data_IF_743626225159
#
_entry.id   IF_743626225159
#
_cell.length_a   1.000
_cell.length_b   1.000
_cell.length_c   1.000
_cell.angle_alpha   90.00
_cell.angle_beta   90.00
_cell.angle_gamma   90.00
#
_symmetry.space_group_name_H-M   'P 1'
#
loop_
_entity.id
_entity.type
_entity.pdbx_description
1 polymer ?
#
# COMPACT_ATOMS: atom_id res chain seq x y z
N UNK A 1 -10.98 31.96 2.74
CA UNK A 1 -11.05 30.90 2.45
C UNK A 1 -10.11 30.23 3.23
N UNK A 2 -8.99 30.90 3.54
CA UNK A 2 -7.47 30.29 4.63
C UNK A 2 -8.42 29.53 5.47
N UNK A 3 -8.93 30.52 6.00
CA UNK A 3 -9.59 30.92 7.32
C UNK A 3 -11.17 29.72 7.78
N UNK A 4 -11.69 29.48 6.53
CA UNK A 4 -12.89 28.91 6.84
C UNK A 4 -12.62 27.44 6.46
N UNK A 5 -11.28 26.62 5.76
CA UNK A 5 -10.58 25.53 5.67
C UNK A 5 -9.76 24.81 6.69
N UNK A 6 -9.22 25.73 7.40
CA UNK A 6 -8.85 25.25 8.96
C UNK A 6 -9.88 25.29 10.01
N UNK A 7 -10.89 25.81 9.80
CA UNK A 7 -11.61 26.06 10.89
C UNK A 7 -12.71 24.43 10.37
N UNK A 8 -12.88 23.90 9.42
CA UNK A 8 -13.38 22.65 9.11
C UNK A 8 -12.53 21.91 8.44
N UNK A 9 -11.34 21.55 8.60
CA UNK A 9 -10.40 20.95 8.74
C UNK A 9 -10.24 19.93 10.32
N UNK A 10 -10.82 18.59 9.93
CA UNK A 10 -10.34 17.23 11.11
C UNK A 10 -9.43 17.63 12.07
N UNK A 11 -9.79 17.55 13.45
CA UNK A 11 -8.81 17.82 13.93
C UNK A 11 -8.09 16.32 14.19
N UNK A 12 -6.69 16.21 14.01
CA UNK A 12 -5.73 15.19 14.10
C UNK A 12 -5.79 14.26 15.06
N UNK A 13 -5.77 13.03 15.10
CA UNK A 13 -6.31 11.90 16.09
C UNK A 13 -5.11 10.83 15.60
N UNK A 14 -4.21 10.87 16.42
CA UNK A 14 -2.85 9.68 15.98
C UNK A 14 -4.18 8.08 16.33
N UNK A 15 -4.59 8.01 16.83
CA UNK A 15 -5.65 6.48 16.86
C UNK A 15 -6.05 6.45 15.58
N UNK A 16 -6.77 7.48 14.27
CA UNK A 16 -7.00 6.97 12.98
C UNK A 16 -5.92 6.98 12.60
N UNK A 17 -4.84 6.98 12.84
CA UNK A 17 -3.39 6.28 12.03
C UNK A 17 -3.68 4.69 12.59
N UNK A 18 -3.44 4.79 13.93
CA UNK A 18 -3.25 3.47 14.56
C UNK A 18 -4.48 2.67 14.12
N UNK A 19 -5.83 2.90 13.95
CA UNK A 19 -6.73 2.13 13.74
C UNK A 19 -6.88 1.83 12.42
N UNK A 20 -6.15 0.92 11.91
CA UNK A 20 -5.92 0.41 10.53
C UNK A 20 -6.71 -1.29 11.34
N UNK A 21 -7.74 -1.42 11.51
CA UNK A 21 -8.52 -2.32 11.57
C UNK A 21 -9.09 -2.82 9.91
N UNK A 22 -8.62 -3.93 9.67
CA UNK A 22 -9.06 -4.57 8.47
C UNK A 22 -10.47 -4.38 8.68
N UNK A 23 -11.40 -4.35 7.44
CA UNK A 23 -12.42 -5.07 7.27
C UNK A 23 -12.62 -6.73 7.22
N UNK A 24 -13.52 -6.66 8.33
CA UNK A 24 -13.88 -8.25 8.47
C UNK A 24 -15.04 -8.86 8.28
N UNK A 25 -14.80 -9.92 7.48
CA UNK A 25 -16.12 -10.36 6.96
C UNK A 25 -16.85 -11.61 7.92
N UNK A 26 -17.88 -11.84 7.86
CA UNK A 26 -18.82 -12.92 8.75
C UNK A 26 -19.65 -13.66 8.31
N UNK A 27 -19.21 -15.12 8.96
CA UNK A 27 -20.56 -15.91 8.52
C UNK A 27 -21.69 -15.59 9.26
N UNK A 28 -22.73 -16.48 8.30
CA UNK A 28 -24.10 -16.89 8.94
C UNK A 28 -23.99 -17.42 10.53
N UNK A 29 -23.20 -17.69 11.21
CA UNK A 29 -22.78 -18.31 12.77
C UNK A 29 -21.96 -17.22 13.65
N UNK A 30 -21.38 -15.70 12.55
CA UNK A 30 -20.89 -14.62 13.31
C UNK A 30 -19.83 -15.09 13.65
N UNK A 31 -19.09 -15.92 13.05
CA UNK A 31 -18.01 -16.85 13.29
C UNK A 31 -16.87 -15.87 11.70
N UNK A 32 -15.11 -15.62 12.21
CA UNK A 32 -14.53 -14.87 10.74
C UNK A 32 -14.19 -15.84 9.69
N UNK A 33 -15.37 -15.27 8.52
CA UNK A 33 -14.38 -16.42 7.19
C UNK A 33 -13.61 -15.80 6.41
N UNK A 34 -13.18 -14.26 6.42
CA UNK A 34 -12.10 -13.22 5.48
C UNK A 34 -12.18 -12.12 6.16
N UNK A 35 -10.88 -11.72 6.51
CA UNK A 35 -10.45 -10.17 6.66
C UNK A 35 -9.81 -9.83 5.65
N UNK A 36 -10.51 -8.39 5.46
CA UNK A 36 -9.85 -8.22 3.68
C UNK A 36 -8.35 -7.56 4.04
N UNK A 37 -7.34 -8.11 3.40
CA UNK A 37 -5.90 -7.83 3.29
C UNK A 37 -5.12 -8.69 4.59
N UNK A 38 -5.78 -9.89 5.22
CA UNK A 38 -5.11 -11.05 5.94
C UNK A 38 -4.32 -11.44 4.79
N UNK A 39 -3.19 -12.85 5.29
CA UNK A 39 -3.52 -13.94 4.87
C UNK A 39 -3.79 -14.94 5.88
N UNK A 40 -3.77 -16.61 4.92
CA UNK A 40 -4.51 -17.55 5.21
C UNK A 40 -4.60 -17.69 7.12
N UNK A 41 -4.26 -17.24 8.23
CA UNK A 41 -4.46 -17.26 9.50
C UNK A 41 -5.43 -15.74 10.37
N UNK A 42 -6.17 -14.77 9.47
CA UNK A 42 -7.17 -14.09 9.45
C UNK A 42 -6.20 -12.78 10.59
N UNK A 43 -5.19 -13.03 10.79
CA UNK A 43 -4.82 -11.57 10.99
C UNK A 43 -3.80 -10.87 10.06
N UNK A 44 -3.69 -9.61 9.97
CA UNK A 44 -2.92 -8.80 9.11
C UNK A 44 -1.29 -9.10 9.88
N UNK A 45 -0.82 -9.21 9.91
CA UNK A 45 0.89 -8.91 10.35
C UNK A 45 0.79 -7.48 10.05
N UNK A 46 1.35 -6.19 11.24
CA UNK A 46 1.91 -5.10 11.10
C UNK A 46 3.69 -5.41 11.04
N UNK A 47 4.12 -4.74 10.64
CA UNK A 47 5.45 -4.54 10.96
C UNK A 47 6.17 -3.43 11.79
N UNK A 48 6.68 -3.14 12.68
CA UNK A 48 7.46 -2.71 13.59
C UNK A 48 8.57 -1.90 12.73
N UNK A 49 9.27 -0.56 12.90
CA UNK A 49 10.24 -0.36 11.97
C UNK A 49 11.13 -0.90 12.30
N UNK A 50 12.07 -1.51 13.04
CA UNK A 50 12.91 -2.45 13.19
C UNK A 50 12.89 -3.78 12.47
N UNK A 51 11.32 -4.24 12.26
CA UNK A 51 11.49 -5.40 10.86
C UNK A 51 11.76 -4.64 9.58
N UNK A 52 11.72 -3.73 9.21
CA UNK A 52 12.38 -3.21 8.00
C UNK A 52 13.83 -3.02 7.56
N UNK A 53 14.30 -4.17 6.41
CA UNK A 53 15.81 -3.53 6.41
C UNK A 53 15.90 -2.49 5.62
N UNK A 54 16.65 -1.94 6.16
CA UNK A 54 17.70 -0.63 5.40
C UNK A 54 17.55 -0.18 3.83
N UNK A 55 17.76 -1.34 3.04
CA UNK A 55 17.62 -1.32 1.73
C UNK A 55 16.10 -0.72 1.10
N UNK A 56 15.61 -1.37 2.12
CA UNK A 56 13.69 -0.94 1.85
C UNK A 56 13.21 0.19 2.22
N UNK A 57 13.98 0.72 3.31
CA UNK A 57 13.77 2.42 3.92
C UNK A 57 14.13 3.30 2.25
N UNK A 58 15.73 2.61 2.31
CA UNK A 58 16.27 3.85 1.29
C UNK A 58 15.42 3.83 -0.14
N UNK A 59 15.28 2.70 -0.61
CA UNK A 59 14.20 2.38 -1.82
C UNK A 59 13.20 3.31 -1.90
N UNK A 60 12.12 3.25 -0.35
CA UNK A 60 11.04 4.25 -0.90
C UNK A 60 11.28 5.37 -0.48
N UNK A 61 12.36 5.80 0.33
CA UNK A 61 12.47 7.21 0.53
C UNK A 61 13.21 7.90 -0.90
N UNK A 62 13.99 6.88 -1.61
CA UNK A 62 14.63 7.63 -2.98
C UNK A 62 13.31 7.23 -3.70
N UNK A 63 12.09 6.74 -3.58
CA UNK A 63 11.36 6.62 -5.06
C UNK A 63 9.90 8.29 -4.47
N UNK A 64 9.70 8.22 -3.41
CA UNK A 64 8.63 8.55 -2.94
C UNK A 64 8.99 10.17 -1.77
N UNK A 65 9.59 9.67 -1.42
CA UNK A 65 10.52 11.39 -0.52
C UNK A 65 11.35 11.64 -0.86
N UNK A 66 12.36 11.65 -1.09
CA UNK A 66 13.92 11.95 -1.00
C UNK A 66 14.28 12.36 0.18
N UNK A 67 13.64 13.51 1.05
CA UNK A 67 13.99 14.29 1.85
C UNK A 67 13.11 13.96 3.06
N UNK A 68 12.20 12.65 3.28
CA UNK A 68 11.86 12.63 4.05
C UNK A 68 11.71 12.69 5.41
N UNK A 69 13.17 12.45 6.21
CA UNK A 69 13.78 12.26 7.09
C UNK A 69 14.08 13.86 7.53
N UNK A 70 13.92 14.52 6.33
CA UNK A 70 14.45 16.13 6.70
C UNK A 70 13.48 17.28 7.15
N UNK A 71 11.81 17.36 6.50
CA UNK A 71 10.76 17.68 6.38
C UNK A 71 9.89 17.75 7.52
N UNK A 72 9.05 18.37 7.88
CA UNK A 72 8.07 18.18 8.71
C UNK A 72 6.13 18.26 8.46
N UNK A 73 6.69 16.89 7.33
CA UNK A 73 5.10 16.22 7.01
C UNK A 73 4.80 17.19 5.40
N UNK A 74 5.80 18.36 5.44
CA UNK A 74 5.50 19.15 4.38
C UNK A 74 6.97 19.91 3.43
N UNK A 75 7.00 19.19 1.97
CA UNK A 75 7.93 19.90 1.42
C UNK A 75 7.98 20.76 1.04
N UNK A 76 8.18 22.35 0.54
CA UNK A 76 7.64 22.81 0.02
C UNK A 76 8.68 22.98 -1.30
N UNK A 77 9.78 23.20 -1.03
CA UNK A 77 10.75 22.79 -2.33
C UNK A 77 10.35 21.55 -3.16
N UNK A 78 9.94 20.45 -2.95
CA UNK A 78 9.62 19.54 -3.59
C UNK A 78 8.09 19.91 -4.36
N UNK A 79 7.29 20.38 -4.01
CA UNK A 79 6.03 20.92 -4.42
C UNK A 79 5.92 21.87 -5.32
N UNK A 80 7.38 23.10 -5.67
CA UNK A 80 7.65 23.70 -6.38
C UNK A 80 8.41 23.53 -7.53
N UNK A 81 8.88 22.13 -7.27
CA UNK A 81 9.68 21.97 -8.34
C UNK A 81 9.06 21.17 -9.19
N UNK A 82 7.98 20.23 -8.37
CA UNK A 82 6.92 19.44 -9.07
C UNK A 82 6.08 20.65 -10.21
N UNK A 83 5.88 21.68 -10.02
CA UNK A 83 4.75 22.56 -10.27
C UNK A 83 5.66 22.95 -11.89
N UNK A 84 7.05 23.33 -11.30
CA UNK A 84 8.09 23.60 -12.77
C UNK A 84 8.11 22.42 -13.53
N UNK A 85 8.30 21.40 -13.35
CA UNK A 85 8.24 20.14 -13.83
C UNK A 85 7.13 20.30 -14.73
N UNK A 86 5.94 19.78 -14.29
CA UNK A 86 4.66 19.90 -14.88
C UNK A 86 4.48 21.23 -15.70
N UNK A 87 4.77 21.78 -16.09
CA UNK A 87 4.50 23.50 -16.24
C UNK A 87 5.28 22.80 -17.48
N UNK A 88 6.42 22.62 -17.53
CA UNK A 88 7.59 22.47 -18.43
C UNK A 88 7.39 21.46 -19.42
N UNK A 89 6.46 19.77 -18.97
CA UNK A 89 6.46 18.43 -19.60
C UNK A 89 4.75 19.13 -20.50
N UNK A 90 4.08 20.16 -19.78
CA UNK A 90 2.72 20.50 -20.67
C UNK A 90 1.39 19.15 -19.86
N UNK A 91 2.34 18.21 -18.84
CA UNK A 91 1.18 17.45 -18.36
C UNK A 91 2.07 16.72 -16.68
N UNK A 92 1.15 16.06 -16.35
CA UNK A 92 1.46 15.77 -14.46
C UNK A 92 2.57 14.89 -14.40
N UNK A 93 3.86 15.24 -14.70
CA UNK A 93 4.64 14.08 -14.23
C UNK A 93 5.23 13.69 -13.23
N UNK A 94 5.12 14.40 -12.44
CA UNK A 94 5.49 13.85 -11.03
C UNK A 94 4.61 14.54 -10.09
N UNK A 95 4.49 13.82 -8.67
CA UNK A 95 3.99 14.39 -7.17
C UNK A 95 5.07 15.03 -6.53
N UNK A 96 4.18 16.09 -5.82
CA UNK A 96 4.40 16.86 -4.83
C UNK A 96 4.38 16.45 -3.60
N UNK A 97 3.20 15.52 -3.54
CA UNK A 97 2.74 14.76 -2.04
C UNK A 97 4.34 14.21 -1.32
N UNK A 98 4.24 14.06 -0.56
CA UNK A 98 4.79 13.52 0.92
C UNK A 98 4.12 11.87 1.60
N UNK A 99 5.33 11.35 1.89
CA UNK A 99 4.89 9.94 2.57
C UNK A 99 3.63 10.37 3.84
N UNK A 100 3.98 11.59 4.37
CA UNK A 100 3.08 11.91 5.76
C UNK A 100 2.11 12.33 5.18
N UNK A 101 1.79 13.15 3.51
CA UNK A 101 0.22 13.53 3.03
C UNK A 101 0.13 12.45 2.20
N UNK A 102 0.61 11.17 1.88
CA UNK A 102 -0.19 10.20 1.51
C UNK A 102 -0.76 9.07 2.47
N UNK A 103 -0.12 9.03 3.93
CA UNK A 103 -0.29 8.03 4.81
C UNK A 103 -2.14 9.09 5.09
N UNK A 104 -2.12 10.46 5.68
CA UNK A 104 -3.16 11.07 5.93
C UNK A 104 -4.13 11.15 4.81
N UNK A 105 -3.55 11.34 3.24
CA UNK A 105 -4.53 11.11 2.43
C UNK A 105 -5.55 9.72 2.74
N UNK A 106 -4.98 8.82 2.52
CA UNK A 106 -5.53 7.73 2.98
C UNK A 106 -6.26 7.68 4.15
N UNK A 107 -6.21 8.13 4.82
CA UNK A 107 -6.67 7.52 6.61
C UNK A 107 -7.81 8.43 6.58
N UNK A 108 -7.42 9.95 6.26
CA UNK A 108 -8.64 10.73 6.51
C UNK A 108 -9.51 10.84 5.34
N UNK A 109 -9.14 10.59 4.16
CA UNK A 109 -9.39 11.17 2.76
C UNK A 109 -9.54 10.25 2.08
N UNK A 110 -9.95 8.87 2.65
CA UNK A 110 -9.60 7.51 1.39
C UNK A 110 -10.71 7.24 -0.03
N UNK A 111 -12.03 8.07 -0.17
CA UNK A 111 -12.81 8.26 -0.87
C UNK A 111 -13.18 9.58 -1.48
N UNK A 112 -12.23 10.52 -0.94
CA UNK A 112 -12.58 12.34 -1.08
C UNK A 112 -12.31 12.63 -2.46
N UNK A 113 -13.03 12.87 -3.30
CA UNK A 113 -12.68 14.20 -4.14
C UNK A 113 -11.41 14.85 -3.89
N UNK A 114 -10.89 15.24 -5.54
CA UNK A 114 -9.42 16.07 -5.14
C UNK A 114 -10.11 17.78 -5.41
N UNK A 115 -10.10 18.03 -4.55
CA UNK A 115 -10.33 18.91 -4.22
C UNK A 115 -9.05 20.34 -3.82
N UNK A 116 -8.80 21.37 -3.89
CA UNK A 116 -8.09 22.15 -3.62
C UNK A 116 -8.27 22.48 -1.79
N UNK A 117 -8.99 22.22 -1.65
CA UNK A 117 -9.96 22.82 -0.38
C UNK A 117 -8.92 20.95 1.01
N UNK A 118 -10.05 19.92 0.33
CA UNK A 118 -9.00 18.63 0.57
C UNK A 118 -7.16 18.62 0.15
N UNK A 119 -6.55 18.82 -0.54
CA UNK A 119 -5.16 19.19 -0.43
C UNK A 119 -4.96 20.03 0.72
N UNK A 120 -5.48 20.92 1.04
CA UNK A 120 -5.14 21.95 1.99
C UNK A 120 -5.26 21.25 3.45
N UNK A 121 -6.04 20.56 3.64
CA UNK A 121 -6.52 19.80 4.83
C UNK A 121 -5.72 18.59 4.83
N UNK A 122 -5.26 18.19 4.15
CA UNK A 122 -3.73 17.05 4.12
C UNK A 122 -2.84 17.49 4.37
N UNK A 123 -2.48 18.65 4.04
CA UNK A 123 -1.07 19.60 4.35
C UNK A 123 -1.24 19.71 5.81
N UNK A 124 -2.37 20.59 5.98
CA UNK A 124 -2.24 20.68 8.02
C UNK A 124 -1.95 19.66 8.70
N UNK A 125 -3.26 18.35 8.42
CA UNK A 125 -2.63 17.37 9.05
C UNK A 125 -1.29 16.34 9.02
N UNK A 126 -1.27 16.74 7.70
CA UNK A 126 0.34 15.99 7.51
C UNK A 126 1.43 16.86 8.32
N UNK A 127 1.46 18.17 8.71
CA UNK A 127 1.99 18.87 9.67
C UNK A 127 1.69 18.23 10.94
N UNK A 128 0.38 18.27 11.33
CA UNK A 128 0.51 17.84 13.18
C UNK A 128 0.88 16.20 13.18
N UNK A 129 0.99 15.38 12.49
CA UNK A 129 1.30 13.85 12.12
C UNK A 129 2.52 14.09 12.68
N UNK A 130 3.23 15.01 11.73
CA UNK A 130 4.81 14.95 11.76
C UNK A 130 5.34 15.38 13.11
N UNK A 131 4.32 16.20 13.57
CA UNK A 131 4.96 17.21 15.36
C UNK A 131 4.20 15.88 16.35
N UNK A 132 3.15 15.05 16.05
CA UNK A 132 2.94 14.08 17.01
C UNK A 132 3.43 12.86 16.68
N UNK A 133 4.16 11.92 15.66
CA UNK A 133 4.98 11.29 15.59
C UNK A 133 6.11 10.86 15.01
N UNK A 134 6.95 10.38 15.56
CA UNK A 134 8.11 10.01 14.74
C UNK A 134 8.27 9.62 13.08
N UNK A 135 9.10 9.47 12.78
CA UNK A 135 9.38 9.43 11.14
C UNK A 135 9.46 7.83 10.84
N UNK A 136 10.22 7.21 11.95
CA UNK A 136 10.06 5.86 11.47
C UNK A 136 8.66 5.39 12.19
N UNK A 137 7.47 6.05 12.92
CA UNK A 137 6.12 5.54 13.04
C UNK A 137 5.50 6.08 12.21
N UNK A 138 5.86 7.06 11.22
CA UNK A 138 4.90 7.57 10.22
C UNK A 138 5.04 6.63 8.91
N UNK A 139 6.38 6.48 8.72
CA UNK A 139 6.79 5.30 7.52
C UNK A 139 6.53 4.02 7.86
N UNK A 140 7.10 3.26 8.82
CA UNK A 140 5.90 2.37 9.61
C UNK A 140 4.02 2.06 9.12
N UNK A 141 3.37 3.15 9.34
CA UNK A 141 2.03 3.23 9.49
C UNK A 141 1.92 3.54 8.32
N UNK A 142 2.65 3.98 7.18
CA UNK A 142 2.55 4.74 5.69
C UNK A 142 2.71 2.63 5.01
N UNK A 143 3.87 1.78 5.18
CA UNK A 143 4.26 0.89 4.39
C UNK A 143 3.19 -0.31 5.36
N UNK A 144 2.33 0.03 6.32
CA UNK A 144 1.31 -1.23 6.43
C UNK A 144 0.02 -0.88 5.81
N UNK A 145 0.13 0.69 5.71
CA UNK A 145 -1.25 0.67 4.83
C UNK A 145 -1.59 0.79 3.37
N UNK A 146 -0.32 0.73 2.33
CA UNK A 146 -0.46 0.61 0.95
C UNK A 146 -0.53 -0.31 0.43
N UNK A 147 -1.10 -0.32 -1.05
CA UNK A 147 -1.62 -1.14 -1.77
C UNK A 147 0.00 -1.32 -2.55
N UNK A 148 0.39 -2.59 -3.14
CA UNK A 148 1.68 -2.93 -3.50
C UNK A 148 1.47 -3.39 -5.16
N UNK A 149 0.10 -4.07 -5.50
CA UNK A 149 0.20 -4.77 -6.49
C UNK A 149 -1.51 -5.25 -6.76
N UNK A 150 -2.31 -5.45 -7.48
CA UNK A 150 -4.16 -5.56 -7.85
C UNK A 150 -4.69 -6.47 -6.79
N UNK A 151 -3.87 -7.56 -6.13
CA UNK A 151 -4.50 -8.52 -5.24
C UNK A 151 -4.40 -7.62 -3.79
N UNK A 152 -5.53 -8.45 -3.21
CA UNK A 152 -5.77 -7.90 -1.85
C UNK A 152 -4.89 -8.45 -1.30
N UNK A 153 -3.65 -9.35 -1.11
CA UNK A 153 -2.75 -10.33 -0.41
C UNK A 153 -1.61 -9.16 -0.59
N UNK A 154 -1.76 -8.02 -1.40
CA UNK A 154 -0.58 -7.36 -1.29
C UNK A 154 -0.92 -6.08 -0.53
N UNK A 155 -1.62 -5.76 0.01
CA UNK A 155 -2.19 -4.68 1.38
C UNK A 155 -1.01 -4.71 2.47
N UNK A 156 -0.22 -3.75 2.41
CA UNK A 156 0.94 -3.13 3.31
C UNK A 156 1.84 -4.37 3.38
N UNK A 157 3.36 -4.10 3.79
CA UNK A 157 4.37 -4.03 3.07
C UNK A 157 4.80 -5.89 3.60
N UNK A 158 4.44 -6.35 4.23
CA UNK A 158 4.41 -7.83 4.86
C UNK A 158 4.04 -8.57 4.07
N UNK A 159 2.10 -8.61 3.77
CA UNK A 159 1.50 -9.06 3.28
C UNK A 159 1.84 -8.99 1.39
N UNK A 160 2.50 -7.85 0.78
CA UNK A 160 3.51 -8.00 -0.30
C UNK A 160 4.33 -8.83 -0.29
N UNK A 161 5.64 -8.79 0.58
CA UNK A 161 6.70 -9.59 1.11
C UNK A 161 6.48 -10.82 0.97
N UNK A 162 5.31 -11.56 1.24
CA UNK A 162 4.62 -12.72 1.54
C UNK A 162 4.53 -13.39 0.06
N UNK A 163 3.19 -12.39 -0.35
CA UNK A 163 2.82 -12.33 -1.61
C UNK A 163 3.90 -12.57 -3.43
N UNK A 164 4.60 -11.53 -3.43
CA UNK A 164 5.42 -11.82 -4.22
C UNK A 164 6.84 -12.22 -3.98
N UNK A 165 7.08 -12.57 -3.17
CA UNK A 165 8.67 -13.49 -2.77
C UNK A 165 8.53 -14.53 -1.45
N UNK A 166 7.40 -15.16 -1.27
CA UNK A 166 7.20 -15.94 0.12
C UNK A 166 8.59 -15.47 1.14
N UNK A 167 8.60 -14.11 1.57
CA UNK A 167 9.70 -14.21 2.49
C UNK A 167 9.08 -13.04 3.61
N UNK A 168 9.86 -12.96 4.80
CA UNK A 168 9.35 -11.95 5.56
C UNK A 168 10.13 -10.94 5.08
N UNK A 169 9.80 -9.73 5.28
CA UNK A 169 10.26 -8.54 5.49
C UNK A 169 11.84 -7.72 5.82
N UNK A 170 11.97 -8.64 6.60
CA UNK A 170 13.56 -8.45 6.90
C UNK A 170 14.36 -9.27 6.19
N UNK A 171 13.69 -10.15 5.08
CA UNK A 171 14.45 -10.50 4.08
C UNK A 171 15.02 -9.90 2.72
N UNK A 172 14.41 -8.87 2.34
CA UNK A 172 14.14 -8.39 1.06
C UNK A 172 15.81 -7.77 0.64
N UNK A 173 15.71 -8.09 -0.28
CA UNK A 173 16.96 -7.88 -0.89
C UNK A 173 16.93 -6.69 -2.37
N UNK A 174 17.94 -5.77 -2.49
CA UNK A 174 17.80 -4.76 -2.69
C UNK A 174 16.88 -4.45 -4.42
N UNK A 175 17.29 -5.69 -5.08
CA UNK A 175 16.15 -5.61 -6.39
C UNK A 175 14.75 -5.91 -5.74
N UNK A 176 14.53 -6.20 -4.98
CA UNK A 176 12.93 -6.51 -4.48
C UNK A 176 12.60 -5.44 -3.87
N UNK A 177 13.45 -4.69 -3.05
CA UNK A 177 12.84 -3.60 -2.04
C UNK A 177 12.71 -2.83 -2.93
N UNK A 178 13.35 -2.44 -4.08
CA UNK A 178 13.27 -1.56 -5.20
C UNK A 178 12.03 -1.91 -6.21
N UNK A 179 11.87 -2.71 -6.40
CA UNK A 179 10.39 -3.29 -7.34
C UNK A 179 8.99 -2.97 -6.18
N UNK A 180 9.22 -3.54 -4.70
CA UNK A 180 7.73 -3.21 -4.14
C UNK A 180 7.89 -1.54 -4.27
N UNK A 181 9.08 -0.79 -4.18
CA UNK A 181 9.20 0.47 -3.85
C UNK A 181 8.48 1.28 -4.88
N UNK A 182 8.80 0.48 -6.50
CA UNK A 182 8.70 0.99 -7.72
C UNK A 182 6.81 0.84 -7.82
N UNK A 183 6.16 -0.29 -7.36
CA UNK A 183 4.96 -0.50 -7.38
C UNK A 183 3.84 0.84 -6.75
N UNK A 184 4.23 1.38 -6.06
CA UNK A 184 3.72 2.50 -5.11
C UNK A 184 3.08 3.36 -6.14
N UNK A 185 3.41 3.79 -6.67
CA UNK A 185 3.21 4.79 -7.95
C UNK A 185 2.13 4.43 -8.59
N UNK A 186 2.39 3.39 -8.91
CA UNK A 186 0.56 3.04 -9.84
C UNK A 186 0.77 1.02 -9.27
N UNK A 187 0.34 0.80 -8.36
CA UNK A 187 0.30 -1.03 -8.18
C UNK A 187 -0.36 -1.86 -9.07
N UNK A 188 -1.53 -0.90 -9.75
CA UNK A 188 -1.88 -1.79 -11.08
C UNK A 188 -1.32 -2.22 -12.34
N UNK A 189 -0.50 -0.72 -12.75
CA UNK A 189 0.70 -1.13 -13.70
C UNK A 189 1.55 -1.37 -13.69
N UNK A 190 2.58 -1.27 -12.13
CA UNK A 190 3.37 -1.93 -11.96
C UNK A 190 3.02 -3.55 -10.91
N UNK A 191 2.05 -4.76 -11.27
CA UNK A 191 2.08 -5.40 -10.62
C UNK A 191 2.93 -6.54 -11.67
N UNK A 192 3.98 -7.14 -11.09
CA UNK A 192 5.01 -8.19 -11.92
C UNK A 192 4.09 -9.44 -12.34
N UNK A 193 3.10 -10.01 -12.00
CA UNK A 193 2.58 -10.79 -12.33
C UNK A 193 1.31 -10.50 -13.60
N UNK A 194 1.22 -9.47 -13.55
CA UNK A 194 0.60 -9.05 -14.98
C UNK A 194 1.11 -8.39 -15.67
N UNK A 195 1.87 -7.58 -15.35
CA UNK A 195 2.90 -5.94 -16.04
C UNK A 195 4.53 -6.19 -16.07
N UNK A 196 5.09 -7.91 -16.32
CA UNK A 196 6.51 -8.14 -15.91
C UNK A 196 7.19 -6.70 -16.21
N UNK A 197 6.75 -6.54 -17.70
CA UNK A 197 7.75 -5.54 -18.56
C UNK A 197 7.78 -4.35 -17.51
N UNK A 198 6.77 -3.65 -17.90
CA UNK A 198 6.79 -2.44 -16.28
C UNK A 198 6.82 -2.26 -15.20
N UNK A 199 6.73 -3.32 -14.47
CA UNK A 199 7.77 -3.90 -13.40
C UNK A 199 8.71 -3.75 -13.05
N UNK A 200 9.58 -4.04 -14.34
CA UNK A 200 10.67 -4.42 -14.75
C UNK A 200 11.80 -2.81 -14.36
N UNK A 201 10.80 -2.47 -15.56
CA UNK A 201 10.93 -1.05 -16.27
C UNK A 201 11.19 0.18 -14.67
N UNK A 202 10.44 0.05 -14.29
CA UNK A 202 9.91 1.17 -12.96
C UNK A 202 11.02 0.54 -11.72
N UNK A 203 11.16 -0.96 -11.46
CA UNK A 203 12.62 -0.94 -10.34
C UNK A 203 14.01 -0.99 -10.90
N UNK A 204 14.07 -0.33 -12.29
CA UNK A 204 15.23 -0.05 -12.69
C UNK A 204 15.45 1.57 -12.73
N UNK A 205 13.85 2.30 -12.03
CA UNK A 205 14.03 3.59 -11.99
C UNK A 205 14.93 4.00 -10.91
N UNK A 206 13.69 3.15 -10.09
CA UNK A 206 14.23 2.92 -8.38
C UNK A 206 15.11 3.24 -8.38
N UNK A 207 15.75 1.81 -8.65
CA UNK A 207 17.93 1.70 -8.41
C UNK A 207 19.05 2.79 -8.88
N UNK A 208 18.42 3.52 -10.20
CA UNK A 208 18.82 4.35 -10.56
C UNK A 208 18.42 5.93 -9.31
N UNK A 209 17.36 6.27 -8.92
CA UNK A 209 16.72 7.39 -7.92
C UNK A 209 17.65 6.89 -6.85
N UNK A 210 18.22 5.90 -6.33
CA UNK A 210 18.76 5.07 -5.03
C UNK A 210 19.97 5.58 -5.10
N UNK A 211 21.06 5.30 -6.46
CA UNK A 211 22.08 6.30 -7.00
C UNK A 211 21.87 7.58 -6.74
N UNK A 212 21.38 8.11 -7.18
CA UNK A 212 21.27 9.46 -7.29
C UNK A 212 21.14 10.24 -6.54
N UNK A 213 20.56 9.56 -5.03
CA UNK A 213 20.34 9.96 -4.13
C UNK A 213 20.88 9.34 -3.06
N UNK A 214 22.47 8.85 -3.27
CA UNK A 214 23.42 8.01 -2.17
C UNK A 214 22.89 6.94 -1.33
N UNK A 215 22.00 6.18 -1.73
CA UNK A 215 21.94 5.31 -0.92
C UNK A 215 22.90 3.95 -1.51
N UNK A 216 22.89 3.80 -2.74
CA UNK A 216 23.84 2.40 -3.44
C UNK A 216 24.72 3.08 -4.55
N UNK A 217 25.82 2.21 -4.85
CA UNK A 217 26.71 2.60 -5.53
C UNK A 217 26.03 1.87 -6.78
N UNK A 218 26.88 2.88 -8.05
CA UNK A 218 26.73 2.07 -9.32
C UNK A 218 26.65 0.92 -9.95
N UNK A 219 27.79 0.55 -9.02
CA UNK A 219 27.87 -1.37 -9.19
C UNK A 219 26.94 -2.02 -8.23
N UNK A 220 26.19 -1.32 -6.98
CA UNK A 220 25.21 -1.93 -6.56
C UNK A 220 24.01 -1.91 -7.65
N UNK A 221 23.73 -0.88 -7.94
CA UNK A 221 22.45 -0.54 -8.97
C UNK A 221 22.60 -1.65 -10.59
N UNK A 222 23.79 -1.78 -11.06
CA UNK A 222 24.02 -2.76 -11.75
C UNK A 222 23.96 -4.12 -12.24
N UNK A 223 24.89 -4.41 -10.65
CA UNK A 223 24.18 -6.21 -9.97
C UNK A 223 22.66 -6.07 -9.85
N UNK A 224 22.02 -5.20 -9.36
CA UNK A 224 20.77 -5.57 -9.40
C UNK A 224 19.56 -5.37 -10.54
N UNK A 225 20.26 -4.60 -11.26
CA UNK A 225 19.88 -4.37 -12.51
C UNK A 225 19.50 -6.42 -13.20
N UNK A 226 20.37 -6.82 -13.45
CA UNK A 226 20.85 -7.77 -13.95
C UNK A 226 20.37 -9.40 -13.33
N UNK A 227 19.65 -9.08 -12.15
CA UNK A 227 18.60 -9.84 -11.25
C UNK A 227 17.12 -9.78 -11.66
N UNK A 228 16.69 -10.57 -12.98
CA UNK A 228 15.59 -11.02 -13.67
C UNK A 228 14.46 -11.00 -12.04
N UNK A 229 13.55 -9.87 -12.84
CA UNK A 229 12.22 -9.76 -11.95
C UNK A 229 11.17 -11.35 -11.93
N UNK A 230 11.53 -11.91 -12.49
CA UNK A 230 10.42 -13.15 -12.99
C UNK A 230 11.20 -14.48 -11.93
N UNK A 231 12.42 -14.24 -11.48
CA UNK A 231 13.25 -15.36 -10.73
C UNK A 231 13.13 -14.69 -9.37
N UNK A 232 12.31 -13.41 -9.06
CA UNK A 232 12.48 -12.99 -7.59
C UNK A 232 11.06 -13.74 -7.55
N UNK A 233 10.13 -13.65 -8.22
CA UNK A 233 8.76 -14.38 -7.71
C UNK A 233 8.73 -15.29 -7.01
N UNK A 234 7.55 -15.38 -6.64
CA UNK A 234 7.26 -17.10 -6.25
C UNK A 234 6.40 -17.43 -6.95
N UNK A 235 7.08 -18.83 -7.43
CA UNK A 235 6.83 -19.57 -8.51
C UNK A 235 4.91 -19.83 -8.51
N UNK A 236 4.18 -20.06 -7.31
CA UNK A 236 2.91 -20.15 -6.58
C UNK A 236 2.67 -18.99 -6.29
N UNK A 237 1.67 -18.27 -7.48
CA UNK A 237 0.64 -17.22 -6.96
C UNK A 237 0.06 -18.02 -5.69
N UNK A 238 0.38 -17.32 -4.15
CA UNK A 238 -0.50 -17.33 -3.38
C UNK A 238 -1.77 -16.31 -3.38
N UNK A 239 -2.34 -17.55 -4.89
CA UNK A 239 -3.58 -16.72 -4.55
C UNK A 239 -4.17 -17.31 -3.27
N UNK A 240 -5.06 -16.43 -2.64
CA UNK A 240 -6.08 -16.71 -1.72
C UNK A 240 -6.84 -17.81 -2.16
N UNK A 241 -6.85 -18.83 -2.41
CA UNK A 241 -8.28 -20.21 -2.67
C UNK A 241 -7.93 -20.55 -1.24
N UNK A 242 -8.47 -19.40 -0.41
CA UNK A 242 -9.58 -19.09 0.58
C UNK A 242 -10.89 -19.80 -0.82
N UNK A 243 -11.16 -20.74 0.43
CA UNK A 243 -12.17 -21.33 -0.66
C UNK A 243 -13.68 -20.71 -0.62
N UNK A 244 -13.52 -19.47 -0.21
CA UNK A 244 -14.28 -18.27 -0.05
C UNK A 244 -14.17 -16.88 -1.04
N UNK A 245 -12.91 -17.05 -2.02
CA UNK A 245 -12.38 -16.11 -2.54
C UNK A 245 -13.29 -15.79 -3.82
N UNK A 246 -14.53 -16.42 -4.71
CA UNK A 246 -15.55 -16.02 -5.18
C UNK A 246 -16.42 -15.46 -4.53
N UNK A 247 -16.97 -15.86 -3.29
CA UNK A 247 -17.97 -15.44 -2.56
C UNK A 247 -17.55 -14.21 -1.92
N UNK A 248 -16.09 -13.82 -1.47
CA UNK A 248 -15.69 -12.31 -1.11
C UNK A 248 -15.90 -11.19 -2.03
N UNK A 249 -15.20 -11.73 -3.32
CA UNK A 249 -15.32 -10.84 -4.63
C UNK A 249 -17.01 -10.26 -4.41
N UNK A 250 -17.82 -11.57 -4.90
CA UNK A 250 -19.22 -10.91 -5.03
C UNK A 250 -19.93 -9.54 -3.65
N UNK A 251 -19.37 -10.45 -2.71
CA UNK A 251 -19.81 -9.68 -1.68
C UNK A 251 -19.26 -8.11 -1.10
N UNK A 252 -17.79 -8.11 -1.88
CA UNK A 252 -17.12 -7.08 -1.56
C UNK A 252 -18.05 -6.07 -2.57
N UNK A 253 -18.03 -6.73 -4.07
CA UNK A 253 -19.04 -5.48 -4.85
C UNK A 253 -20.23 -5.23 -4.45
N UNK A 254 -20.81 -6.56 -4.16
CA UNK A 254 -22.60 -6.19 -3.43
C UNK A 254 -22.48 -4.99 -2.21
N UNK A 255 -21.20 -4.40 -1.66
CA UNK A 255 -21.03 -3.83 -0.32
C UNK A 255 -20.63 -2.50 -1.05
N UNK A 256 -20.04 -2.40 -2.10
CA UNK A 256 -19.81 -1.02 -2.73
C UNK A 256 -20.58 -0.84 -3.37
N UNK A 257 -21.77 -1.36 -4.29
CA UNK A 257 -22.70 -1.18 -4.72
C UNK A 257 -24.00 -0.57 -3.90
N UNK A 258 -23.82 -1.59 -2.90
CA UNK A 258 -25.03 -0.47 -1.70
C UNK A 258 -24.50 0.41 -1.11
N UNK A 259 -23.55 0.70 -0.74
CA UNK A 259 -23.28 1.34 0.40
C UNK A 259 -22.03 2.65 -0.12
N UNK A 260 -21.89 2.48 -1.34
CA UNK A 260 -20.91 3.49 -1.87
C UNK A 260 -19.52 3.37 -1.48
N UNK A 261 -19.35 2.58 -0.58
CA UNK A 261 -17.88 2.22 0.38
C UNK A 261 -17.06 1.21 -0.06
N UNK A 262 -15.66 0.88 -0.70
CA UNK A 262 -15.11 -0.21 -0.47
C UNK A 262 -14.09 -0.69 1.26
N UNK A 263 -14.36 -2.00 1.61
CA UNK A 263 -14.14 -2.46 2.75
C UNK A 263 -12.52 -2.87 2.75
N UNK A 264 -12.09 -2.28 1.53
CA UNK A 264 -10.22 -2.39 1.29
C UNK A 264 -9.90 -1.33 1.88
N UNK A 265 -10.72 -0.04 1.68
CA UNK A 265 -10.07 1.23 1.90
C UNK A 265 -11.31 1.82 3.04
N UNK A 266 -12.01 1.26 3.36
CA UNK A 266 -13.15 1.90 4.52
C UNK A 266 -13.42 0.53 5.32
N UNK A 267 -12.98 0.61 6.97
CA UNK A 267 -12.60 -0.66 7.72
C UNK A 267 -14.59 -1.07 8.06
N UNK A 268 -14.91 -1.86 7.91
CA UNK A 268 -16.02 -2.20 8.41
C UNK A 268 -16.52 -3.24 9.37
N UNK A 269 -17.31 -4.05 9.35
CA UNK A 269 -17.86 -5.10 9.53
C UNK A 269 -18.88 -5.31 8.88
N UNK A 270 -18.63 -6.69 7.92
CA UNK A 270 -19.97 -7.08 7.16
C UNK A 270 -20.10 -8.26 7.46
N UNK A 271 -21.49 -8.77 7.69
CA UNK A 271 -22.04 -10.07 8.03
C UNK A 271 -22.64 -10.29 7.44
N UNK A 272 -22.76 -11.66 6.83
CA UNK A 272 -23.32 -12.56 5.73
C UNK A 272 -23.93 -13.60 5.88
N UNK A 273 -24.89 -14.24 4.75
CA UNK A 273 -25.92 -15.49 5.41
C UNK A 273 -25.13 -16.33 4.88
N UNK A 274 -23.44 -16.20 4.44
CA UNK A 274 -22.57 -18.08 4.42
C UNK A 274 -22.59 -19.14 5.12
N UNK A 275 -23.33 -19.78 4.72
CA UNK A 275 -23.04 -21.20 5.62
C UNK A 275 -21.23 -21.47 5.16
N UNK A 276 -20.40 -21.70 6.68
CA UNK A 276 -19.18 -21.70 5.81
C UNK A 276 -18.65 -23.55 5.30
N UNK A 277 -19.59 -23.87 6.18
CA UNK A 277 -19.26 -25.57 5.84
C UNK A 277 -20.33 -25.72 4.61
N UNK A 278 -21.26 -25.65 4.19
CA UNK A 278 -21.77 -25.69 2.46
C UNK A 278 -20.83 -24.88 2.02
N UNK A 279 -20.11 -23.98 2.07
CA UNK A 279 -19.40 -23.32 1.33
C UNK A 279 -17.83 -24.46 0.87
N UNK A 280 -17.51 -25.22 2.03
CA UNK A 280 -15.96 -25.06 2.67
C UNK A 280 -16.65 -26.54 0.85
N UNK A 281 -17.78 -27.52 1.23
CA UNK A 281 -18.14 -28.52 0.81
C UNK A 281 -18.02 -28.31 -0.91
N UNK A 282 -18.89 -27.37 -1.30
CA UNK A 282 -18.81 -26.37 -2.50
C UNK A 282 -17.22 -26.52 -3.66
N UNK A 283 -16.72 -26.31 -2.19
CA UNK A 283 -15.10 -25.88 -2.54
C UNK A 283 -14.40 -27.24 -3.46
N UNK A 284 -14.51 -28.16 -2.63
CA UNK A 284 -14.25 -29.71 -2.63
C UNK A 284 -14.81 -30.31 -3.66
N UNK A 285 -16.32 -30.00 -3.98
CA UNK A 285 -16.62 -30.60 -5.03
C UNK A 285 -16.36 -29.80 -6.33
N UNK A 286 -16.15 -28.28 -6.36
CA UNK A 286 -15.55 -27.37 -7.81
C UNK A 286 -13.69 -28.12 -7.79
N UNK A 287 -13.12 -28.67 -6.88
CA UNK A 287 -11.69 -29.14 -6.69
C UNK A 287 -11.74 -30.62 -7.52
N UNK A 288 -13.06 -31.25 -7.75
CA UNK A 288 -13.08 -32.83 -7.64
C UNK A 288 -12.53 -33.40 -6.67
N UNK A 289 -12.40 -32.91 -5.41
CA UNK A 289 -11.92 -33.91 -4.38
C UNK A 289 -13.26 -35.08 -3.95
N UNK A 290 -13.43 -36.05 -3.86
CA UNK A 290 -14.39 -36.94 -3.14
C UNK A 290 -15.10 -36.84 -2.05
N UNK A 291 -16.15 -36.63 -1.70
CA UNK A 291 -16.83 -35.98 -0.98
C UNK A 291 -17.09 -37.86 0.16
#
# INVERSE_FOLDING_TARGET
MVTSVYKDTATFDSKKLLSSGASVMYDSNGDIMYTYGSQENGTRKNVTYDDLPQVLVDAIVAAEDSRFFEHNGFDLPRIVKAALSNLKAGDITGGGSTITQQLIKKTYFPDAQRTYSRKFSEIILAIQADKALSKEEILTLYLNKIYFGRSTSSIGIAAATKYYFNKDVSELTLPEAAMLAGSLNSPYNYDPYYCLNNATERRNTILNLMVKHGYITQKECDDAKNVKVENMLCSSKITNSSVNAAYVDIVTDEVKKRTGLDPLKTQMNIYTYCNSETQALAAAIGNGEKI
#
